data_IF_004852688037
#
_entry.id   IF_004852688037
#
_cell.length_a   1.000
_cell.length_b   1.000
_cell.length_c   1.000
_cell.angle_alpha   90.00
_cell.angle_beta   90.00
_cell.angle_gamma   90.00
#
_symmetry.space_group_name_H-M   'P 1'
#
loop_
_entity.id
_entity.type
_entity.pdbx_description
1 polymer ?
#
# COMPACT_ATOMS: atom_id res chain seq x y z
N UNK A 1 3.20 -4.17 4.31
CA UNK A 1 3.50 -2.98 3.73
C UNK A 1 3.32 -3.18 2.38
N UNK A 2 3.34 -2.08 1.17
CA UNK A 2 2.93 -1.53 -0.41
C UNK A 2 4.08 -1.12 -0.59
N UNK A 3 5.32 -1.99 -1.33
CA UNK A 3 6.80 -1.50 -1.38
C UNK A 3 6.04 -0.44 -3.06
N UNK A 4 5.48 -1.16 -3.62
CA UNK A 4 4.89 0.18 -4.85
C UNK A 4 4.43 1.30 -4.85
N UNK A 5 3.80 1.46 -3.26
CA UNK A 5 3.37 2.83 -2.83
C UNK A 5 4.21 3.07 -2.26
N UNK A 6 4.88 2.83 -1.91
CA UNK A 6 6.55 3.39 -1.41
C UNK A 6 6.95 4.51 -2.61
N UNK A 7 7.37 3.60 -3.61
CA UNK A 7 8.03 3.68 -4.53
C UNK A 7 7.62 4.62 -5.29
N UNK A 8 5.85 4.42 -5.66
CA UNK A 8 5.25 5.56 -6.27
C UNK A 8 5.26 7.28 -5.59
N UNK A 9 5.21 6.90 -3.97
CA UNK A 9 4.97 8.27 -3.28
C UNK A 9 6.88 8.95 -3.41
N UNK A 10 7.66 8.41 -3.28
CA UNK A 10 9.12 8.77 -3.15
C UNK A 10 9.25 9.44 -4.68
N UNK A 11 8.58 9.09 -5.78
CA UNK A 11 8.71 9.12 -7.06
C UNK A 11 7.88 10.38 -7.39
N UNK A 12 6.99 10.29 -6.66
CA UNK A 12 6.06 11.95 -6.92
C UNK A 12 6.89 12.90 -6.09
N UNK A 13 7.70 12.75 -5.02
CA UNK A 13 8.69 13.95 -4.86
C UNK A 13 10.33 13.99 -5.27
N UNK A 14 10.39 13.21 -6.18
CA UNK A 14 11.69 13.44 -6.90
C UNK A 14 12.78 13.00 -5.99
N UNK A 15 12.78 11.94 -5.07
CA UNK A 15 13.77 11.10 -4.74
C UNK A 15 14.87 10.58 -5.72
N UNK A 16 15.78 10.92 -5.83
CA UNK A 16 17.16 10.49 -6.57
C UNK A 16 17.02 9.12 -6.35
N UNK A 17 17.01 8.31 -5.56
CA UNK A 17 16.89 6.81 -5.12
C UNK A 17 15.57 6.35 -6.56
N UNK A 18 14.50 6.41 -5.95
CA UNK A 18 13.70 6.42 -6.46
C UNK A 18 13.44 6.64 -8.10
N UNK A 19 13.76 7.87 -8.08
CA UNK A 19 13.99 7.83 -9.82
C UNK A 19 14.65 7.34 -10.67
N UNK A 20 16.21 7.05 -9.90
CA UNK A 20 17.33 5.44 -10.55
C UNK A 20 16.51 5.01 -10.64
N UNK A 21 15.32 4.04 -9.34
CA UNK A 21 15.44 2.83 -9.46
C UNK A 21 14.39 2.57 -10.43
N UNK A 22 12.97 3.33 -10.83
CA UNK A 22 12.28 3.54 -11.64
C UNK A 22 13.08 3.20 -13.23
N UNK A 23 14.11 4.40 -13.27
CA UNK A 23 14.98 4.43 -14.54
C UNK A 23 15.40 2.54 -14.94
N UNK A 24 15.71 2.15 -13.80
CA UNK A 24 16.38 0.53 -13.96
C UNK A 24 15.27 0.03 -14.79
N UNK A 25 13.88 0.16 -13.81
CA UNK A 25 12.87 -0.71 -14.04
C UNK A 25 12.44 -0.47 -15.25
N UNK A 26 12.41 0.88 -15.79
CA UNK A 26 12.08 1.20 -17.57
C UNK A 26 13.00 0.16 -18.11
N UNK A 27 14.35 0.39 -17.56
CA UNK A 27 15.21 -0.31 -18.70
C UNK A 27 15.36 -2.18 -19.01
N UNK A 28 15.05 -2.24 -17.90
CA UNK A 28 14.95 -3.74 -17.28
C UNK A 28 13.79 -4.52 -18.20
N UNK A 29 12.67 -3.64 -18.39
CA UNK A 29 11.37 -3.85 -18.61
C UNK A 29 11.27 -3.24 -20.57
N UNK A 30 12.30 -3.10 -21.04
CA UNK A 30 12.62 -2.24 -22.45
C UNK A 30 10.99 -1.17 -22.73
N UNK A 31 10.95 -0.34 -21.75
CA UNK A 31 9.66 0.56 -21.60
C UNK A 31 10.27 1.85 -21.95
N UNK A 32 10.84 2.27 -23.35
CA UNK A 32 11.26 3.42 -23.88
C UNK A 32 10.88 3.92 -24.72
N UNK A 33 10.58 5.08 -25.53
CA UNK A 33 9.97 5.61 -26.24
C UNK A 33 10.44 5.04 -27.78
N UNK A 34 10.98 4.52 -28.45
CA UNK A 34 12.02 3.78 -29.04
C UNK A 34 11.17 2.73 -29.69
N UNK A 35 10.66 2.21 -28.11
CA UNK A 35 10.71 0.86 -28.55
C UNK A 35 8.74 0.82 -28.53
N UNK A 36 8.37 0.15 -30.06
CA UNK A 36 6.84 -0.10 -29.89
C UNK A 36 6.12 -0.81 -29.10
N UNK A 37 6.69 -1.75 -28.32
CA UNK A 37 6.61 -2.91 -27.14
C UNK A 37 6.61 -2.12 -25.64
N UNK A 38 6.82 -0.58 -25.50
CA UNK A 38 6.37 -0.42 -24.27
C UNK A 38 5.48 -0.76 -23.09
N UNK A 39 4.18 -0.79 -23.52
CA UNK A 39 3.09 -1.13 -23.27
C UNK A 39 3.05 -2.96 -22.61
N UNK A 40 3.91 -3.46 -23.59
CA UNK A 40 3.92 -4.60 -23.46
C UNK A 40 4.73 -5.02 -22.09
N UNK A 41 6.09 -4.19 -22.08
CA UNK A 41 6.92 -4.12 -21.24
C UNK A 41 6.42 -3.78 -19.89
N UNK A 42 5.24 -3.14 -19.56
CA UNK A 42 4.72 -2.73 -18.43
C UNK A 42 3.67 -3.97 -18.07
N UNK A 43 3.33 -4.56 -18.85
CA UNK A 43 2.13 -5.54 -19.09
C UNK A 43 3.14 -7.07 -17.89
N UNK A 44 4.21 -7.38 -18.88
CA UNK A 44 5.21 -7.87 -18.57
C UNK A 44 5.87 -7.79 -16.43
N UNK A 45 5.96 -6.92 -16.31
CA UNK A 45 6.35 -6.32 -15.15
C UNK A 45 5.25 -6.32 -14.29
N UNK A 46 4.26 -6.08 -14.32
CA UNK A 46 3.17 -6.43 -13.87
C UNK A 46 2.67 -7.72 -13.51
N UNK A 47 2.70 -8.62 -14.45
CA UNK A 47 2.89 -10.15 -14.25
C UNK A 47 3.81 -10.41 -13.36
N UNK A 48 5.16 -9.93 -13.16
CA UNK A 48 5.41 -10.62 -11.62
C UNK A 48 5.20 -9.89 -10.48
N UNK A 49 4.39 -9.09 -10.58
CA UNK A 49 4.62 -8.37 -9.35
C UNK A 49 3.59 -8.91 -8.50
N UNK A 50 2.02 -9.26 -8.79
CA UNK A 50 1.05 -9.64 -7.94
C UNK A 50 1.38 -11.60 -8.07
N UNK A 51 2.15 -11.79 -6.68
CA UNK A 51 2.48 -13.26 -6.71
C UNK A 51 1.55 -14.11 -6.10
N UNK A 52 0.57 -13.32 -4.79
CA UNK A 52 0.53 -14.37 -3.15
C UNK A 52 -1.04 -14.64 -3.59
N UNK A 53 -1.99 -14.66 -4.42
CA UNK A 53 -3.19 -14.79 -4.81
C UNK A 53 -3.46 -16.18 -5.55
N UNK A 54 -4.25 -16.93 -5.49
CA UNK A 54 -4.62 -18.56 -6.14
C UNK A 54 -5.22 -18.19 -7.60
N UNK A 55 -4.89 -18.96 -8.44
CA UNK A 55 -4.62 -18.55 -10.00
C UNK A 55 -6.35 -18.73 -10.20
N UNK A 56 -6.61 -19.53 -9.77
CA UNK A 56 -8.24 -20.21 -9.84
C UNK A 56 -9.03 -19.04 -9.66
N UNK A 57 -8.90 -18.33 -8.14
CA UNK A 57 -9.75 -17.51 -7.74
C UNK A 57 -9.92 -16.23 -8.18
N UNK A 58 -8.44 -15.81 -8.57
CA UNK A 58 -8.35 -14.77 -9.86
C UNK A 58 -9.24 -14.63 -10.95
N UNK A 59 -9.27 -16.05 -11.92
CA UNK A 59 -10.14 -16.04 -13.18
C UNK A 59 -11.43 -16.22 -12.54
N UNK A 60 -11.68 -16.46 -11.34
CA UNK A 60 -12.96 -16.58 -11.31
C UNK A 60 -13.39 -15.04 -11.05
N UNK A 61 -13.20 -14.25 -10.26
CA UNK A 61 -12.97 -12.67 -10.14
C UNK A 61 -13.21 -11.91 -11.60
N UNK A 62 -11.97 -12.22 -12.16
CA UNK A 62 -11.95 -11.08 -13.31
C UNK A 62 -12.97 -11.87 -14.55
N UNK A 63 -13.33 -13.14 -14.28
CA UNK A 63 -13.91 -13.78 -15.14
C UNK A 63 -14.98 -12.84 -15.42
N UNK A 64 -15.85 -12.27 -14.44
CA UNK A 64 -17.41 -11.64 -14.29
C UNK A 64 -17.55 -10.68 -15.05
N UNK A 65 -15.81 -10.32 -15.50
CA UNK A 65 -15.99 -8.78 -15.62
C UNK A 65 -16.25 -8.14 -17.11
N UNK A 66 -16.15 -7.22 -18.10
CA UNK A 66 -17.18 -7.42 -19.65
C UNK A 66 -15.56 -7.18 -20.37
N UNK A 67 -14.82 -6.88 -19.72
CA UNK A 67 -13.48 -6.14 -20.20
C UNK A 67 -12.35 -7.47 -20.30
N UNK A 68 -12.80 -8.67 -19.47
CA UNK A 68 -12.03 -9.61 -19.38
C UNK A 68 -11.89 -10.66 -20.81
N UNK A 69 -12.76 -11.13 -21.42
CA UNK A 69 -12.76 -11.84 -22.87
C UNK A 69 -11.74 -10.85 -23.73
N UNK A 70 -11.45 -9.40 -23.97
CA UNK A 70 -10.81 -8.97 -24.70
C UNK A 70 -9.24 -8.56 -24.09
N UNK A 71 -9.02 -8.40 -23.02
CA UNK A 71 -7.88 -8.40 -22.29
C UNK A 71 -7.24 -9.88 -21.82
N UNK A 72 -7.77 -11.00 -21.58
CA UNK A 72 -7.94 -12.43 -22.10
C UNK A 72 -6.70 -12.81 -23.30
N UNK A 73 -7.32 -12.63 -24.44
CA UNK A 73 -6.97 -12.72 -25.92
C UNK A 73 -5.84 -12.03 -26.30
N UNK A 74 -6.17 -10.56 -25.84
CA UNK A 74 -4.71 -9.77 -25.68
C UNK A 74 -3.49 -10.37 -25.00
N UNK A 75 -4.04 -10.55 -24.28
CA UNK A 75 -2.40 -11.25 -23.53
C UNK A 75 -2.03 -13.07 -23.89
N UNK A 76 -2.60 -13.89 -24.36
CA UNK A 76 -2.54 -14.75 -25.19
C UNK A 76 -2.25 -14.74 -26.58
N UNK A 77 -2.33 -14.16 -27.01
CA UNK A 77 -1.91 -13.35 -28.68
C UNK A 77 -0.36 -12.91 -28.22
N UNK A 78 0.12 -11.85 -27.26
CA UNK A 78 1.01 -11.05 -27.05
C UNK A 78 1.90 -11.55 -26.27
N UNK A 79 1.79 -12.55 -25.62
CA UNK A 79 3.18 -13.55 -24.62
C UNK A 79 2.30 -14.82 -24.62
N UNK A 80 2.64 -15.53 -25.44
CA UNK A 80 2.95 -16.91 -25.85
C UNK A 80 3.71 -17.84 -24.50
N UNK A 81 4.48 -17.34 -24.07
CA UNK A 81 4.89 -18.31 -22.82
C UNK A 81 3.84 -18.26 -21.74
N UNK A 82 2.98 -17.70 -21.64
CA UNK A 82 1.93 -17.76 -21.13
C UNK A 82 0.95 -18.22 -20.83
N UNK A 83 0.87 -19.16 -22.11
CA UNK A 83 -0.35 -20.43 -22.44
C UNK A 83 -0.15 -21.29 -21.42
N UNK A 84 0.89 -21.89 -20.64
CA UNK A 84 -0.04 -23.07 -19.65
C UNK A 84 -0.18 -22.88 -18.44
N UNK A 85 -1.59 -23.45 -18.92
CA UNK A 85 -2.50 -23.56 -17.67
C UNK A 85 -3.23 -22.00 -16.40
N UNK A 86 -3.83 -21.87 -16.19
CA UNK A 86 -4.17 -21.10 -15.17
C UNK A 86 -2.63 -20.71 -14.30
N UNK A 87 -1.69 -19.87 -14.88
CA UNK A 87 -0.37 -19.28 -13.69
C UNK A 87 -1.08 -18.19 -13.52
N UNK A 88 -0.62 -18.09 -12.15
CA UNK A 88 -1.17 -16.22 -11.16
C UNK A 88 -0.25 -15.25 -12.34
N UNK A 89 0.87 -15.43 -12.88
CA UNK A 89 1.47 -14.11 -13.39
C UNK A 89 0.22 -14.30 -14.89
N UNK A 90 -0.23 -15.24 -15.78
CA UNK A 90 -1.22 -14.55 -16.65
C UNK A 90 -2.44 -13.94 -16.30
N UNK A 91 -3.44 -14.61 -15.34
CA UNK A 91 -3.79 -13.10 -14.55
C UNK A 91 -3.35 -11.90 -14.18
N UNK A 92 -2.48 -11.69 -13.33
CA UNK A 92 -2.08 -10.57 -13.10
C UNK A 92 -2.03 -9.62 -14.67
N UNK A 93 -1.13 -10.26 -15.92
CA UNK A 93 -1.18 -9.84 -17.10
C UNK A 93 -2.68 -9.49 -17.62
N UNK A 94 -3.41 -9.82 -17.42
CA UNK A 94 -5.04 -9.75 -17.49
C UNK A 94 -5.34 -8.91 -17.24
N UNK A 95 -5.31 -8.36 -15.84
CA UNK A 95 -5.39 -7.05 -15.03
C UNK A 95 -4.98 -6.43 -15.28
N UNK A 96 -3.98 -6.28 -15.51
CA UNK A 96 -3.06 -4.96 -16.29
C UNK A 96 -3.58 -4.30 -17.44
N UNK A 97 -3.93 -5.23 -18.52
CA UNK A 97 -4.97 -5.25 -20.01
C UNK A 97 -5.95 -4.54 -19.84
N UNK A 98 -6.41 -5.16 -18.36
CA UNK A 98 -8.03 -4.76 -18.32
C UNK A 98 -8.00 -3.39 -17.75
N UNK A 99 -7.34 -3.04 -17.37
CA UNK A 99 -6.83 -1.84 -16.73
C UNK A 99 -6.53 -0.75 -18.05
N UNK A 100 -5.77 -1.45 -18.60
CA UNK A 100 -5.07 -0.14 -19.65
C UNK A 100 -6.46 -0.60 -20.92
N UNK A 101 -7.09 -1.10 -20.97
CA UNK A 101 -8.56 -0.96 -21.70
C UNK A 101 -9.57 -0.09 -21.00
N UNK A 102 -9.51 0.00 -19.74
CA UNK A 102 -10.86 0.42 -19.13
C UNK A 102 -10.82 2.15 -19.69
N UNK A 103 -12.53 2.41 -20.13
CA UNK A 103 -12.34 3.68 -20.53
C UNK A 103 -12.42 4.54 -19.65
N UNK A 104 -12.91 4.43 -17.99
CA UNK A 104 -13.14 5.17 -17.41
C UNK A 104 -12.95 4.37 -15.72
N UNK A 105 -13.12 5.33 -14.87
CA UNK A 105 -12.96 5.36 -13.25
C UNK A 105 -13.90 3.70 -12.51
N UNK A 106 -15.41 3.64 -13.55
CA UNK A 106 -16.23 2.97 -13.04
C UNK A 106 -15.89 1.44 -13.70
N UNK A 107 -14.84 1.46 -14.72
CA UNK A 107 -14.54 -0.29 -15.03
C UNK A 107 -13.47 -0.54 -14.33
N UNK A 108 -12.24 0.35 -13.94
CA UNK A 108 -11.74 0.35 -12.65
C UNK A 108 -12.31 -0.15 -11.24
N UNK A 109 -13.18 0.94 -10.98
CA UNK A 109 -13.89 0.19 -10.10
C UNK A 109 -14.83 -1.00 -9.75
N UNK A 110 -15.51 -1.67 -10.89
CA UNK A 110 -15.95 -2.57 -10.86
C UNK A 110 -15.09 -3.85 -10.80
N UNK A 111 -13.86 -3.18 -11.15
CA UNK A 111 -12.87 -4.52 -11.51
C UNK A 111 -11.99 -4.79 -9.74
N UNK A 112 -12.00 -3.88 -8.97
CA UNK A 112 -11.51 -3.57 -7.76
C UNK A 112 -12.61 -4.54 -6.92
N UNK A 113 -14.08 -4.02 -7.24
CA UNK A 113 -15.32 -4.71 -6.49
C UNK A 113 -15.35 -6.39 -6.40
N UNK A 114 -14.75 -6.70 -7.60
CA UNK A 114 -14.87 -8.35 -7.22
C UNK A 114 -13.70 -8.58 -6.42
N UNK A 115 -12.16 -7.74 -5.95
CA UNK A 115 -11.44 -7.84 -4.94
C UNK A 115 -11.96 -7.45 -3.18
N UNK A 116 -13.17 -6.87 -3.10
CA UNK A 116 -13.85 -6.61 -1.66
C UNK A 116 -14.37 -7.68 -1.36
N UNK A 117 -13.96 -8.78 -0.82
CA UNK A 117 -14.41 -9.74 -0.22
C UNK A 117 -14.48 -10.05 0.94
N UNK A 118 -15.16 -9.96 2.09
CA UNK A 118 -14.82 -9.76 3.50
C UNK A 118 -13.66 -10.71 3.93
N UNK A 119 -13.74 -11.59 3.26
CA UNK A 119 -12.66 -12.41 3.78
C UNK A 119 -11.54 -13.00 2.76
N UNK A 120 -10.90 -11.57 2.30
CA UNK A 120 -9.85 -12.06 1.36
C UNK A 120 -9.04 -10.49 1.08
N UNK A 121 -8.28 -9.98 2.82
CA UNK A 121 -7.87 -9.02 2.93
C UNK A 121 -6.58 -8.59 2.28
N UNK A 122 -6.07 -9.84 2.08
CA UNK A 122 -4.76 -10.13 0.92
C UNK A 122 -4.82 -10.03 -0.33
N UNK A 123 -5.84 -10.19 -0.87
CA UNK A 123 -6.08 -9.76 -2.00
C UNK A 123 -6.10 -8.50 -2.35
N UNK A 124 -7.14 -7.32 -2.00
CA UNK A 124 -7.16 -6.22 -2.01
C UNK A 124 -5.81 -5.33 -1.47
N UNK A 125 -5.10 -5.96 -0.71
CA UNK A 125 -3.58 -5.30 -0.66
C UNK A 125 -3.04 -5.61 -1.49
N UNK A 126 -2.63 -6.97 -2.79
CA UNK A 126 -2.14 -7.41 -4.09
C UNK A 126 -2.53 -6.35 -4.90
N UNK A 127 -3.60 -6.02 -5.05
CA UNK A 127 -4.22 -4.90 -6.11
C UNK A 127 -3.91 -3.84 -6.20
N UNK A 128 -3.86 -3.54 -4.65
CA UNK A 128 -3.69 -1.63 -4.19
C UNK A 128 -2.48 -1.44 -4.92
N UNK A 129 -1.45 -2.85 -4.68
CA UNK A 129 0.15 -2.88 -4.57
C UNK A 129 0.39 -2.56 -6.53
N UNK A 130 -0.35 -3.61 -7.09
CA UNK A 130 -0.12 -3.75 -8.45
C UNK A 130 -0.64 -2.42 -9.49
N UNK A 131 -2.02 -1.13 -8.68
CA UNK A 131 -2.28 -0.52 -9.08
C UNK A 131 -1.29 0.80 -8.60
N UNK A 132 -0.36 0.81 -7.63
CA UNK A 132 0.45 1.78 -7.67
C UNK A 132 1.50 1.36 -8.37
N UNK A 133 2.32 0.30 -8.63
CA UNK A 133 2.99 -0.23 -9.96
C UNK A 133 3.11 0.32 -11.42
N UNK A 134 1.13 0.43 -11.70
CA UNK A 134 0.59 0.34 -13.15
C UNK A 134 0.58 2.24 -12.93
N UNK A 135 0.66 2.95 -11.69
CA UNK A 135 0.40 4.27 -11.77
C UNK A 135 1.71 4.95 -11.66
N UNK A 136 2.67 4.04 -11.28
CA UNK A 136 4.46 5.08 -11.18
C UNK A 136 5.04 4.58 -12.83
N UNK A 137 4.67 3.33 -13.55
CA UNK A 137 4.83 3.26 -14.81
C UNK A 137 4.42 4.61 -15.76
N UNK A 138 2.95 4.27 -15.91
CA UNK A 138 2.45 5.24 -16.65
C UNK A 138 2.88 7.09 -16.27
N UNK A 139 2.95 6.93 -14.95
CA UNK A 139 3.65 8.70 -14.69
C UNK A 139 4.66 8.48 -14.98
N UNK A 140 5.96 7.58 -15.23
CA UNK A 140 7.22 7.64 -15.80
C UNK A 140 7.56 7.85 -17.08
N UNK A 141 6.75 6.87 -17.86
CA UNK A 141 6.46 7.07 -19.10
C UNK A 141 6.00 8.27 -19.63
N UNK A 142 4.98 9.17 -19.04
CA UNK A 142 4.76 10.51 -19.26
C UNK A 142 6.00 11.38 -19.16
N UNK A 143 6.83 11.12 -17.66
CA UNK A 143 8.14 11.86 -17.89
C UNK A 143 8.95 12.02 -18.66
N UNK A 144 9.08 10.52 -19.56
CA UNK A 144 9.73 10.11 -20.68
C UNK A 144 9.14 10.88 -22.02
N UNK A 145 8.27 10.99 -22.21
CA UNK A 145 7.54 11.35 -23.21
C UNK A 145 7.19 10.66 -24.57
N UNK A 146 6.90 9.19 -23.38
CA UNK A 146 6.37 7.91 -24.61
C UNK A 146 4.61 8.59 -24.67
N UNK A 147 3.73 8.33 -25.74
CA UNK A 147 2.78 8.43 -25.87
C UNK A 147 2.23 7.28 -25.34
N UNK A 148 1.23 7.80 -24.18
CA UNK A 148 0.00 7.42 -23.39
C UNK A 148 -0.69 8.21 -22.67
N UNK A 149 -2.28 7.72 -23.20
CA UNK A 149 -3.31 8.42 -21.98
C UNK A 149 -2.98 9.09 -20.73
N UNK A 150 -3.00 10.52 -20.14
CA UNK A 150 -2.90 10.85 -19.12
C UNK A 150 -4.29 10.24 -18.27
N UNK A 151 -4.87 9.77 -18.96
CA UNK A 151 -6.06 9.65 -17.96
C UNK A 151 -5.85 7.98 -17.30
N UNK A 152 -5.06 7.45 -18.22
CA UNK A 152 -5.09 6.06 -17.57
C UNK A 152 -4.25 6.31 -15.94
N UNK A 153 -2.90 7.26 -15.93
CA UNK A 153 -2.51 7.36 -14.91
C UNK A 153 -3.48 7.98 -13.62
N UNK A 154 -4.41 9.34 -14.26
CA UNK A 154 -5.85 9.31 -13.40
C UNK A 154 -6.60 8.52 -12.64
N UNK A 155 -7.03 8.01 -13.61
CA UNK A 155 -8.01 6.78 -12.97
C UNK A 155 -7.67 5.89 -12.32
N UNK A 156 -6.33 5.41 -12.47
CA UNK A 156 -5.92 4.75 -11.23
C UNK A 156 -5.65 5.18 -9.96
N UNK A 157 -5.15 6.82 -10.39
CA UNK A 157 -4.28 6.97 -8.95
C UNK A 157 -6.29 8.05 -8.31
N UNK A 158 -7.19 8.56 -8.56
CA UNK A 158 -8.15 8.23 -8.01
C UNK A 158 -9.33 7.27 -7.50
N UNK A 159 -9.20 6.40 -8.38
CA UNK A 159 -9.16 4.63 -7.49
C UNK A 159 -8.77 4.35 -6.20
N UNK A 160 -7.29 4.27 -6.75
CA UNK A 160 -6.77 4.16 -5.25
C UNK A 160 -6.61 4.94 -3.88
N UNK A 161 -6.86 6.46 -4.30
CA UNK A 161 -7.40 7.58 -3.43
C UNK A 161 -8.79 7.37 -3.17
N UNK A 162 -10.02 6.94 -4.13
CA UNK A 162 -11.20 6.59 -3.15
C UNK A 162 -10.83 5.34 -2.41
N UNK A 163 -10.57 4.13 -2.45
CA UNK A 163 -9.95 2.82 -1.91
C UNK A 163 -9.56 3.10 -0.44
N UNK A 164 -8.26 3.99 -0.54
CA UNK A 164 -7.38 4.68 0.90
C UNK A 164 -8.72 6.00 1.40
N UNK A 165 -9.61 6.24 1.19
CA UNK A 165 -10.77 7.43 1.84
C UNK A 165 -11.93 6.75 2.27
N UNK A 166 -12.44 5.63 1.49
CA UNK A 166 -13.77 5.40 1.42
C UNK A 166 -14.16 4.80 3.42
N UNK A 167 -13.23 4.68 4.27
CA UNK A 167 -13.70 4.48 5.23
C UNK A 167 -13.89 5.41 6.16
N UNK A 168 -14.28 6.98 5.29
CA UNK A 168 -14.59 7.89 5.90
C UNK A 168 -16.11 8.66 6.39
N UNK A 169 -16.99 7.76 6.16
CA UNK A 169 -18.58 8.05 7.02
C UNK A 169 -18.28 7.22 7.96
N UNK A 170 -17.82 8.41 8.49
CA UNK A 170 -18.03 7.79 10.36
C UNK A 170 -19.14 8.65 10.91
N UNK A 171 -20.08 8.03 11.25
CA UNK A 171 -21.46 8.05 11.98
C UNK A 171 -21.10 9.10 13.34
N UNK A 172 -21.56 9.95 13.75
CA UNK A 172 -21.34 10.63 14.99
C UNK A 172 -21.80 10.10 16.25
N UNK A 173 -21.25 9.40 16.81
CA UNK A 173 -21.36 8.77 18.25
C UNK A 173 -20.53 9.63 19.36
N UNK A 174 -20.87 10.50 20.01
CA UNK A 174 -21.11 11.07 21.22
C UNK A 174 -19.85 10.80 22.43
N UNK A 175 -19.51 11.80 22.48
CA UNK A 175 -18.46 12.01 23.67
C UNK A 175 -18.96 11.19 24.79
N UNK A 176 -17.88 9.99 25.29
CA UNK A 176 -18.25 9.37 26.78
C UNK A 176 -16.92 9.64 26.84
N UNK A 177 -16.34 10.24 28.43
CA UNK A 177 -15.14 9.69 29.14
C UNK A 177 -15.18 8.42 29.53
N UNK A 178 -14.22 7.81 29.33
CA UNK A 178 -14.27 6.68 30.09
C UNK A 178 -12.46 5.55 29.95
N UNK A 179 -11.86 5.67 30.54
CA UNK A 179 -11.18 4.77 31.83
C UNK A 179 -10.57 3.77 31.16
N UNK A 180 -9.05 3.56 32.28
CA UNK A 180 -8.09 3.01 31.47
C UNK A 180 -8.10 1.99 32.63
N UNK A 181 -9.31 1.02 32.25
CA UNK A 181 -9.13 -0.77 32.92
C UNK A 181 -8.76 -1.73 31.96
N UNK A 182 -8.09 -2.70 32.26
CA UNK A 182 -7.38 -3.98 31.53
C UNK A 182 -8.75 -4.34 31.21
N UNK A 183 -9.45 -3.99 29.71
CA UNK A 183 -10.41 -4.95 28.95
C UNK A 183 -9.52 -5.37 27.52
N UNK A 184 -9.60 -6.59 27.70
CA UNK A 184 -9.63 -7.01 25.70
C UNK A 184 -10.03 -5.81 24.61
N UNK A 185 -9.44 -4.94 24.40
CA UNK A 185 -9.98 -4.24 23.71
C UNK A 185 -10.14 -4.48 22.29
N UNK A 186 -10.72 -4.98 21.74
CA UNK A 186 -11.40 -5.79 20.24
C UNK A 186 -10.43 -4.39 19.32
N UNK A 187 -9.07 -4.83 18.76
CA UNK A 187 -8.30 -3.76 17.57
C UNK A 187 -9.60 -3.60 16.26
N UNK A 188 -9.70 -1.90 15.83
CA UNK A 188 -10.13 -2.36 14.37
C UNK A 188 -9.35 -2.84 13.33
N UNK A 189 -9.70 -3.14 12.22
CA UNK A 189 -8.60 -3.51 11.05
C UNK A 189 -7.55 -2.47 10.97
N UNK A 190 -7.81 -1.04 11.27
CA UNK A 190 -6.70 0.15 10.84
C UNK A 190 -5.74 -0.10 11.77
N UNK A 191 -6.05 -0.50 13.24
CA UNK A 191 -4.99 -0.75 14.58
C UNK A 191 -4.47 -2.42 14.20
N UNK A 192 -4.81 -3.30 13.71
CA UNK A 192 -4.81 -4.43 13.25
C UNK A 192 -3.62 -4.64 12.47
N UNK A 193 -3.43 -3.59 10.96
CA UNK A 193 -2.88 -3.51 10.38
C UNK A 193 -1.27 -3.08 10.50
N UNK A 194 -1.71 -1.59 11.16
CA UNK A 194 -0.66 -1.02 12.28
C UNK A 194 0.12 -2.57 13.05
N UNK A 195 -0.08 -3.13 13.73
CA UNK A 195 0.62 -3.99 14.63
C UNK A 195 0.82 -5.02 13.52
N UNK A 196 0.50 -5.44 12.28
CA UNK A 196 0.85 -6.99 11.55
C UNK A 196 1.91 -6.40 10.94
N UNK A 197 2.86 -5.09 11.34
CA UNK A 197 3.55 -4.50 10.39
C UNK A 197 4.94 -4.70 11.50
N UNK A 198 6.04 -5.97 11.15
CA UNK A 198 7.11 -5.17 11.85
C UNK A 198 8.22 -4.15 11.04
N UNK A 199 8.39 -3.38 11.99
CA UNK A 199 9.17 -2.49 11.22
C UNK A 199 10.39 -2.54 11.27
N UNK A 200 11.62 -2.71 10.05
CA UNK A 200 12.87 -3.57 9.69
C UNK A 200 13.51 -2.02 10.05
N UNK A 201 14.91 -2.38 10.14
CA UNK A 201 16.07 -1.25 10.46
C UNK A 201 15.50 -0.12 9.45
N UNK A 202 16.36 0.87 9.25
CA UNK A 202 15.94 2.08 8.47
C UNK A 202 15.17 2.27 8.00
N UNK A 203 13.55 1.97 8.29
CA UNK A 203 12.14 2.25 7.77
C UNK A 203 11.80 3.10 8.46
N UNK A 204 11.17 4.23 7.93
CA UNK A 204 10.04 5.40 8.64
C UNK A 204 8.92 4.83 8.50
N UNK A 205 7.89 5.10 9.23
CA UNK A 205 6.31 4.96 9.45
C UNK A 205 5.80 5.66 9.75
N UNK A 206 4.58 6.32 8.91
CA UNK A 206 3.84 7.82 9.65
C UNK A 206 2.42 7.00 9.89
N UNK A 207 1.53 7.01 10.90
CA UNK A 207 0.63 6.79 11.00
C UNK A 207 -0.05 8.16 11.38
N UNK A 208 -1.08 8.49 10.50
CA UNK A 208 -2.31 9.43 10.72
C UNK A 208 -3.17 9.40 11.32
N UNK A 209 -3.99 10.12 12.00
CA UNK A 209 -4.68 9.48 13.35
C UNK A 209 -5.27 10.62 14.03
N UNK A 210 -6.55 11.11 14.43
CA UNK A 210 -7.66 12.06 14.58
C UNK A 210 -7.89 11.96 16.05
N UNK A 211 -7.41 13.23 16.83
CA UNK A 211 -7.94 13.17 18.53
C UNK A 211 -8.86 11.90 18.54
N UNK A 212 -8.50 11.22 19.66
CA UNK A 212 -9.71 10.42 20.17
C UNK A 212 -9.16 8.68 20.02
N UNK A 213 -8.73 8.80 18.24
CA UNK A 213 -8.86 7.48 17.62
C UNK A 213 -7.71 6.38 18.01
N UNK A 214 -7.15 5.91 19.48
CA UNK A 214 -6.68 5.34 20.15
C UNK A 214 -5.15 5.39 19.80
N UNK A 215 -4.57 6.02 19.36
CA UNK A 215 -3.28 6.65 18.81
C UNK A 215 -2.36 5.59 20.30
N UNK A 216 -2.43 5.82 21.33
CA UNK A 216 -1.63 6.00 22.29
C UNK A 216 -1.60 4.26 22.65
N UNK A 217 -3.10 3.76 22.55
CA UNK A 217 -3.35 1.95 22.90
C UNK A 217 -2.89 1.50 21.31
N UNK A 218 -2.78 2.03 20.56
CA UNK A 218 -2.37 1.01 19.30
C UNK A 218 -0.97 1.22 19.58
N UNK A 219 -0.28 2.01 19.89
CA UNK A 219 1.51 1.61 20.01
C UNK A 219 1.67 0.49 21.83
N UNK A 220 0.74 0.73 22.47
CA UNK A 220 0.96 -0.22 23.77
C UNK A 220 0.93 -1.42 22.62
N UNK A 221 -0.04 -2.09 22.33
CA UNK A 221 -0.73 -3.37 21.65
C UNK A 221 1.15 -3.86 20.76
N UNK A 222 0.78 -2.37 20.59
CA UNK A 222 2.15 -2.73 18.65
C UNK A 222 3.49 -3.32 20.25
N UNK A 223 3.84 -2.65 21.37
CA UNK A 223 4.81 -2.70 21.93
C UNK A 223 4.90 -4.35 22.57
N UNK A 224 3.41 -4.42 23.32
CA UNK A 224 3.15 -5.62 23.51
C UNK A 224 3.64 -7.08 23.10
N UNK A 225 3.33 -6.66 21.47
CA UNK A 225 2.85 -8.09 20.54
C UNK A 225 4.70 -7.92 20.19
N UNK A 226 5.33 -7.30 20.15
CA UNK A 226 7.06 -7.25 19.53
C UNK A 226 7.75 -6.79 21.03
N UNK A 227 7.28 -7.63 22.10
CA UNK A 227 8.05 -7.35 23.17
C UNK A 227 9.85 -8.15 23.06
N UNK A 228 9.91 -8.33 22.65
CA UNK A 228 11.60 -8.90 22.07
C UNK A 228 12.39 -7.63 21.31
N UNK A 229 11.52 -6.53 21.10
CA UNK A 229 12.38 -5.36 20.71
C UNK A 229 12.08 -4.22 21.75
N UNK A 230 13.46 -3.19 21.72
CA UNK A 230 13.18 -1.96 22.52
C UNK A 230 12.73 -0.71 22.01
N UNK A 231 12.09 0.05 22.50
CA UNK A 231 10.84 0.93 21.83
C UNK A 231 11.39 2.26 23.29
N UNK A 232 11.86 3.09 22.24
CA UNK A 232 11.74 5.10 22.42
C UNK A 232 10.14 5.63 22.58
N UNK A 233 9.55 6.05 23.27
CA UNK A 233 8.93 6.81 23.06
C UNK A 233 9.07 7.92 23.51
N UNK A 234 8.77 8.97 22.18
CA UNK A 234 8.86 10.54 22.70
C UNK A 234 7.33 10.98 22.74
N UNK A 235 7.55 12.10 23.69
CA UNK A 235 6.59 13.51 23.51
C UNK A 235 7.22 14.69 24.07
N UNK A 236 6.29 15.92 23.81
CA UNK A 236 6.72 16.97 23.78
C UNK A 236 6.42 17.24 25.64
N UNK A 237 5.14 16.66 26.00
CA UNK A 237 4.33 17.09 27.25
C UNK A 237 5.33 15.92 28.22
N UNK A 238 5.39 16.56 29.67
CA UNK A 238 6.08 15.61 31.10
C UNK A 238 4.86 15.21 31.10
N UNK A 239 3.61 15.63 31.12
CA UNK A 239 2.73 14.69 31.72
C UNK A 239 2.36 13.38 31.00
N UNK A 240 2.68 13.67 29.46
CA UNK A 240 2.43 12.36 28.46
C UNK A 240 3.51 11.39 28.78
N UNK A 241 4.57 11.99 28.90
CA UNK A 241 5.75 10.94 29.17
C UNK A 241 5.65 10.00 30.58
N UNK A 242 5.09 10.74 32.05
CA UNK A 242 4.79 10.45 32.87
C UNK A 242 3.18 8.90 32.59
N UNK A 243 2.43 9.38 31.65
CA UNK A 243 1.45 8.64 31.56
C UNK A 243 1.86 7.66 30.95
N UNK A 244 2.53 7.86 29.63
CA UNK A 244 3.63 6.73 29.41
C UNK A 244 4.11 5.36 29.93
N UNK A 245 4.91 6.32 31.31
CA UNK A 245 5.37 4.95 31.88
C UNK A 245 4.34 4.10 32.15
N UNK A 246 3.35 4.27 32.73
CA UNK A 246 2.44 3.49 33.55
C UNK A 246 1.77 2.51 32.57
N UNK A 247 1.47 2.93 31.38
CA UNK A 247 0.49 2.67 30.03
C UNK A 247 1.47 1.09 29.19
N UNK A 248 2.63 1.92 28.46
CA UNK A 248 3.51 1.13 28.04
C UNK A 248 4.52 -0.23 29.10
N UNK A 249 4.32 -1.43 28.02
CA UNK A 249 5.16 -2.42 28.88
C UNK A 249 6.63 -2.10 28.90
N UNK A 250 7.50 -2.95 30.03
CA UNK A 250 8.61 -2.98 30.24
C UNK A 250 9.40 -2.70 29.28
N UNK A 251 9.63 -3.18 27.88
CA UNK A 251 10.51 -2.58 26.63
C UNK A 251 10.28 -1.41 25.95
N UNK A 252 9.16 -0.58 26.57
CA UNK A 252 9.45 0.98 26.33
C UNK A 252 9.91 2.15 27.38
N UNK A 253 11.10 2.90 26.71
CA UNK A 253 11.59 3.99 27.52
C UNK A 253 10.61 4.87 27.29
N UNK A 254 9.96 5.41 28.33
CA UNK A 254 9.23 6.85 27.76
C UNK A 254 10.00 8.27 27.89
N UNK A 255 10.49 8.93 27.46
CA UNK A 255 10.84 10.84 27.64
C UNK A 255 10.03 11.85 26.79
N UNK A 256 10.46 12.84 27.52
CA UNK A 256 10.61 13.91 26.26
C UNK A 256 11.61 14.09 26.01
N UNK A 257 11.30 15.02 24.64
CA UNK A 257 12.62 15.32 23.81
C UNK A 257 13.97 16.15 24.69
N UNK A 258 13.00 17.11 25.67
CA UNK A 258 13.76 17.76 26.81
C UNK A 258 15.07 17.05 27.38
N UNK A 259 14.30 15.53 27.98
CA UNK A 259 14.88 14.50 28.87
C UNK A 259 15.87 13.46 27.99
N UNK A 260 15.17 13.80 26.82
CA UNK A 260 16.73 13.15 26.30
C UNK A 260 18.16 13.51 25.58
N UNK A 261 17.47 14.97 25.47
CA UNK A 261 18.96 16.00 24.79
C UNK A 261 19.40 16.12 26.45
N UNK A 262 19.13 16.53 27.20
CA UNK A 262 19.68 16.81 28.44
C UNK A 262 20.39 15.37 28.94
N UNK A 263 19.93 14.20 28.93
CA UNK A 263 20.95 12.86 28.85
C UNK A 263 22.38 13.06 27.99
N UNK A 264 21.93 13.48 26.68
CA UNK A 264 23.33 13.37 26.14
C UNK A 264 23.93 14.89 26.21
N UNK A 265 23.68 15.95 26.14
CA UNK A 265 24.34 17.19 26.06
C UNK A 265 24.01 18.07 27.84
N UNK A 266 23.51 17.72 28.38
CA UNK A 266 23.14 18.27 29.61
C UNK A 266 24.22 17.79 31.48
N UNK A 267 25.12 16.99 31.18
CA UNK A 267 25.67 15.91 31.94
C UNK A 267 27.02 16.61 31.47
N UNK A 268 27.44 17.72 32.33
CA UNK A 268 28.67 18.56 32.72
C UNK A 268 28.64 17.71 33.97
#
# INVERSE_FOLDING_TARGET
FIPWKKLYQQFLRREQSALLRVEQILQEFSIAQEHQGCVLGLVRLVSCTGARVDPSRLLQLLGTHPLFPKAHFCVLSKFPDLHSKPGVKKMWAVFAVMVLFSDGLGDIQRLLECFRSPRSELALLEVTEVLHCMATLLLAMRNKSIPISNRLHYNIFYCLYLMENASGIVQPLQEGRMDFGRADVRLTHEQQRILSHKIEPGQTVKIMAFAGTGKTSTLVKYAEKFSELKFLYLTFNKAMAEKGKMVFPRNVTCKTFHSLAFGSVGRR
#
